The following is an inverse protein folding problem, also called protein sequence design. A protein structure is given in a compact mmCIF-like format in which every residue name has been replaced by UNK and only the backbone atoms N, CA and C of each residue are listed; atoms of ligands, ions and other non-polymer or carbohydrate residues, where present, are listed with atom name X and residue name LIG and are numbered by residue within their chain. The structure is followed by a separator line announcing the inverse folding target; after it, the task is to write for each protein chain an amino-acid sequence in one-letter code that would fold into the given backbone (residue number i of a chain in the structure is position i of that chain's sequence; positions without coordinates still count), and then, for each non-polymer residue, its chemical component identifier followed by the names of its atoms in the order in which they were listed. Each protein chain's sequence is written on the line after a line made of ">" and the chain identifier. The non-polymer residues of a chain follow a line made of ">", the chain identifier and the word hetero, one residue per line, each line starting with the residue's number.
data_IF_993072826705
#
_entry.id   IF_993072826705
#
_cell.length_a   1.000
_cell.length_b   1.000
_cell.length_c   1.000
_cell.angle_alpha   90.00
_cell.angle_beta   90.00
_cell.angle_gamma   90.00
#
_symmetry.space_group_name_H-M   'P 1'
#
loop_
_entity.id
_entity.type
_entity.pdbx_description
1 polymer ?
#
# COMPACT_ATOMS: atom_id res chain seq x y z
N UNK A 1 -6.95 8.77 -0.96
CA UNK A 1 -6.42 7.85 -0.58
C UNK A 1 -6.42 7.12 -1.20
N UNK A 2 -4.95 5.97 -1.32
CA UNK A 2 -4.29 5.22 -2.06
C UNK A 2 -3.39 3.70 -1.65
N UNK A 3 -3.95 2.70 -1.94
CA UNK A 3 -2.55 1.34 -1.96
C UNK A 3 -1.22 2.13 -2.32
N UNK A 4 -0.45 2.22 -1.51
CA UNK A 4 0.77 2.35 -1.74
C UNK A 4 1.73 1.06 -2.35
N UNK A 5 2.35 1.24 -3.18
CA UNK A 5 2.50 -0.01 -3.81
C UNK A 5 3.46 -0.92 -3.45
N UNK A 6 3.34 -2.35 -3.62
CA UNK A 6 4.07 -3.45 -2.86
C UNK A 6 5.14 -3.12 -2.42
N UNK A 7 5.82 -3.05 -3.24
CA UNK A 7 7.68 -2.95 -2.96
C UNK A 7 7.81 -1.33 -2.17
N UNK A 8 7.16 -0.62 -1.54
CA UNK A 8 7.21 0.52 -1.14
C UNK A 8 6.81 0.06 0.33
N UNK A 9 6.40 -1.15 0.85
CA UNK A 9 5.64 -1.14 2.18
C UNK A 9 6.65 -1.11 3.46
N UNK A 10 7.93 -1.80 3.19
CA UNK A 10 9.02 -1.94 3.54
C UNK A 10 9.66 -0.85 3.90
N UNK A 11 9.80 0.26 3.18
CA UNK A 11 10.40 1.57 2.92
C UNK A 11 9.58 2.87 3.48
N UNK A 12 8.13 2.40 3.46
CA UNK A 12 7.38 3.70 3.37
C UNK A 12 7.60 4.46 4.16
N UNK A 13 7.34 5.71 4.47
CA UNK A 13 7.75 6.48 5.86
C UNK A 13 6.81 6.64 7.00
N UNK A 14 6.51 6.70 8.22
CA UNK A 14 6.09 6.26 9.39
C UNK A 14 4.74 6.80 9.01
N UNK A 15 4.70 7.80 8.80
CA UNK A 15 3.28 8.45 8.48
C UNK A 15 2.20 7.70 7.67
N UNK A 16 2.94 7.38 6.61
CA UNK A 16 2.19 6.85 5.36
C UNK A 16 1.98 5.21 5.32
N UNK A 17 2.72 4.44 6.08
CA UNK A 17 2.33 3.60 7.08
C UNK A 17 1.17 2.89 7.58
N UNK A 18 1.29 3.69 8.74
CA UNK A 18 0.28 4.09 9.23
C UNK A 18 -1.22 4.44 9.08
N UNK A 19 -0.66 5.43 7.87
CA UNK A 19 -2.21 5.76 7.47
C UNK A 19 -2.56 4.63 6.12
N UNK A 20 -1.44 4.05 5.43
CA UNK A 20 -2.00 2.87 4.63
C UNK A 20 -2.71 2.20 5.25
N UNK A 21 -2.56 1.62 6.76
CA UNK A 21 -3.64 1.11 7.79
C UNK A 21 -5.13 1.32 7.60
N UNK A 22 -5.09 2.27 8.21
CA UNK A 22 -6.32 2.79 8.41
C UNK A 22 -6.58 3.08 6.83
N UNK A 23 -6.27 3.10 5.89
CA UNK A 23 -6.83 3.24 4.86
C UNK A 23 -7.51 1.89 4.15
N UNK A 24 -6.55 0.67 4.53
CA UNK A 24 -7.48 -0.49 4.81
C UNK A 24 -8.50 -0.74 5.21
N UNK A 25 -8.79 -0.23 6.45
CA UNK A 25 -9.61 -0.50 7.23
C UNK A 25 -10.90 0.20 6.78
N UNK A 26 -10.42 1.78 5.84
CA UNK A 26 -11.92 2.09 5.34
C UNK A 26 -12.43 1.52 4.25
N UNK A 27 -11.51 1.03 3.40
CA UNK A 27 -11.36 0.79 2.09
C UNK A 27 -12.83 -0.75 2.28
N UNK A 28 -12.37 -1.89 3.71
CA UNK A 28 -13.60 -2.92 3.93
C UNK A 28 -14.46 -2.51 4.55
N UNK A 29 -14.56 -1.07 5.13
CA UNK A 29 -15.59 -0.91 5.91
C UNK A 29 -16.78 0.09 4.44
N UNK A 30 -16.03 0.88 3.49
CA UNK A 30 -16.54 1.18 2.53
C UNK A 30 -17.29 0.18 1.65
N UNK A 31 -16.42 -0.70 1.26
CA UNK A 31 -17.29 -2.41 0.37
C UNK A 31 -18.12 -2.88 1.22
N UNK A 32 -17.87 -2.84 2.42
CA UNK A 32 -19.09 -3.37 2.98
C UNK A 32 -20.31 -2.75 3.52
N UNK A 33 -20.34 -1.55 3.43
CA UNK A 33 -21.64 -0.87 3.08
C UNK A 33 -22.10 -0.53 2.17
N UNK A 34 -21.36 -0.12 1.17
CA UNK A 34 -21.59 0.47 -0.41
C UNK A 34 -21.24 -0.32 -1.53
N UNK A 35 -20.51 -1.57 -1.28
CA UNK A 35 -19.81 -2.36 -2.19
C UNK A 35 -19.22 -1.81 -2.97
N UNK A 36 -18.38 -0.95 -3.05
CA UNK A 36 -16.80 -0.37 -3.42
C UNK A 36 -16.54 0.72 -2.75
N UNK A 37 -15.15 1.26 -2.84
CA UNK A 37 -14.81 1.76 -2.02
C UNK A 37 -15.15 3.85 -2.18
N UNK A 38 -15.28 3.37 -4.04
CA UNK A 38 -15.62 4.57 -4.09
C UNK A 38 -14.96 6.11 -4.34
N UNK A 39 -14.01 5.44 -5.13
CA UNK A 39 -12.41 6.08 -5.05
C UNK A 39 -11.97 5.95 -6.43
N UNK A 40 -11.63 6.78 -7.17
CA UNK A 40 -11.03 6.32 -8.43
C UNK A 40 -9.82 5.91 -8.41
N UNK A 41 -8.70 6.15 -7.61
CA UNK A 41 -7.56 5.46 -7.58
C UNK A 41 -7.58 3.57 -6.88
N UNK A 42 -8.76 3.78 -6.03
CA UNK A 42 -8.65 2.77 -5.20
C UNK A 42 -9.76 1.47 -5.81
N UNK A 43 -10.63 1.75 -6.57
CA UNK A 43 -11.33 1.00 -6.82
C UNK A 43 -11.37 0.15 -7.88
N UNK A 44 -9.95 -0.13 -8.50
CA UNK A 44 -8.92 -0.95 -9.10
C UNK A 44 -9.40 -2.35 -8.08
N UNK A 45 -9.04 -1.98 -6.91
CA UNK A 45 -8.70 -3.32 -5.89
C UNK A 45 -9.92 -4.38 -6.18
N UNK A 46 -10.70 -3.92 -6.52
CA UNK A 46 -12.54 -5.38 -6.50
C UNK A 46 -12.16 -5.78 -7.67
N UNK A 47 -11.22 -5.18 -8.68
CA UNK A 47 -10.98 -6.53 -10.17
C UNK A 47 -9.79 -7.11 -9.59
N UNK A 48 -9.40 -7.17 -8.40
CA UNK A 48 -8.65 -8.21 -7.96
C UNK A 48 -9.83 -9.22 -6.84
N UNK A 49 -8.59 -10.31 -6.17
CA UNK A 49 -9.27 -11.31 -5.68
C UNK A 49 -8.98 -10.67 -4.02
N UNK A 50 -9.89 -11.17 -3.57
CA UNK A 50 -10.02 -10.53 -1.86
C UNK A 50 -8.95 -11.21 -1.21
N UNK A 51 -8.63 -12.56 -1.55
CA UNK A 51 -7.30 -12.82 -1.25
C UNK A 51 -5.92 -11.99 -1.21
N UNK A 52 -5.88 -11.68 -2.12
CA UNK A 52 -5.09 -10.81 -2.65
C UNK A 52 -5.26 -8.94 -1.93
N UNK A 53 -6.06 -8.68 -1.42
CA UNK A 53 -6.43 -7.64 -0.37
C UNK A 53 -5.93 -8.33 1.26
N UNK A 54 -6.63 -9.18 1.51
CA UNK A 54 -5.75 -9.96 2.50
C UNK A 54 -4.32 -9.86 2.79
N UNK A 55 -3.71 -10.70 1.30
CA UNK A 55 -2.45 -10.63 1.88
C UNK A 55 -1.67 -9.15 1.49
N UNK A 56 -2.12 -8.41 0.76
CA UNK A 56 -1.44 -7.26 0.78
C UNK A 56 -1.58 -6.62 2.44
N UNK A 57 -2.77 -6.29 3.14
CA UNK A 57 -3.02 -6.53 4.54
C UNK A 57 -2.05 -6.62 4.99
N UNK A 58 -1.41 -8.22 5.22
CA UNK A 58 -1.08 -8.95 6.44
C UNK A 58 0.34 -8.22 5.61
N UNK A 59 0.89 -8.12 4.61
CA UNK A 59 2.33 -7.30 4.24
C UNK A 59 2.19 -6.25 5.00
N UNK A 60 0.84 -5.11 5.42
CA UNK A 60 1.52 -4.10 5.79
C UNK A 60 1.19 -4.14 7.53
N UNK A 61 0.84 -5.29 8.29
CA UNK A 61 0.68 -5.46 9.20
C UNK A 61 1.88 -6.17 10.04
N UNK A 62 2.49 -7.01 9.22
CA UNK A 62 3.83 -7.40 9.28
C UNK A 62 4.43 -6.69 9.57
N UNK A 63 4.92 -5.62 8.54
CA UNK A 63 5.84 -4.34 8.65
C UNK A 63 5.32 -3.41 9.74
N UNK A 64 4.11 -3.11 10.03
CA UNK A 64 4.09 -2.23 11.29
C UNK A 64 4.29 -2.81 12.72
N UNK A 65 3.99 -4.37 12.63
CA UNK A 65 4.68 -4.84 13.70
C UNK A 65 6.38 -5.23 13.85
N UNK A 66 6.65 -4.76 12.88
CA UNK A 66 8.14 -5.11 12.73
C UNK A 66 8.80 -3.82 12.82
N UNK A 67 8.19 -2.72 12.96
CA UNK A 67 8.33 -1.59 13.39
C UNK A 67 8.14 -1.11 14.96
N UNK A 68 7.47 -1.85 15.69
CA UNK A 68 7.01 -1.99 16.85
C UNK A 68 6.01 -1.15 16.55
N UNK A 69 5.28 -0.86 15.80
CA UNK A 69 3.47 -0.45 15.72
C UNK A 69 3.11 -1.28 16.33
N UNK A 70 1.59 -0.57 17.15
CA UNK A 70 0.37 -1.73 16.98
C UNK A 70 -0.88 -1.80 16.54
N UNK A 71 -0.48 -2.23 15.40
CA UNK A 71 -1.68 -2.36 14.26
C UNK A 71 -3.11 -3.06 15.70
N UNK A 72 -4.22 -2.74 15.29
CA UNK A 72 -5.50 -3.32 15.95
C UNK A 72 -5.42 -5.01 15.48
N UNK A 73 -5.42 -5.69 16.45
CA UNK A 73 -5.18 -7.16 15.54
C UNK A 73 -6.79 -7.66 15.86
N UNK A 74 -7.89 -7.29 16.35
CA UNK A 74 -9.37 -7.21 16.19
C UNK A 74 -9.84 -7.36 14.78
N UNK A 75 -9.00 -5.62 14.11
CA UNK A 75 -9.31 -5.22 12.87
C UNK A 75 -9.14 -5.92 11.85
N UNK A 76 -7.34 -6.48 12.00
CA UNK A 76 -6.59 -7.42 11.70
C UNK A 76 -7.34 -9.19 11.24
N UNK A 77 -7.68 -9.16 11.91
CA UNK A 77 -8.62 -10.73 11.85
C UNK A 77 -9.72 -10.48 11.18
N UNK A 78 -10.35 -9.44 11.14
CA UNK A 78 -11.62 -9.21 11.33
C UNK A 78 -11.58 -8.92 9.36
N UNK A 79 -10.51 -8.48 8.70
CA UNK A 79 -10.00 -8.71 7.16
C UNK A 79 -9.61 -10.06 6.71
N UNK A 80 -8.95 -10.87 7.37
CA UNK A 80 -8.36 -12.19 6.90
C UNK A 80 -9.40 -13.07 7.37
N UNK A 81 -10.88 -12.77 8.00
CA UNK A 81 -11.68 -14.03 8.06
C UNK A 81 -12.94 -12.99 6.95
N UNK A 82 -12.52 -12.18 5.92
CA UNK A 82 -13.42 -11.69 5.39
C UNK A 82 -14.03 -12.20 4.36
N UNK A 83 -15.17 -12.44 4.00
CA UNK A 83 -16.02 -12.52 3.03
C UNK A 83 -16.85 -11.71 1.92
N UNK A 84 -16.83 -11.27 0.75
CA UNK A 84 -17.08 -10.31 0.25
C UNK A 84 -17.30 -10.43 -1.57
N UNK A 85 -18.89 -10.53 -2.13
CA UNK A 85 -18.83 -11.10 -3.36
C UNK A 85 -18.78 -10.00 -4.71
N UNK A 86 -17.97 -8.37 -3.93
CA UNK A 86 -17.77 -8.01 -4.78
C UNK A 86 -16.64 -7.61 -5.59
N UNK A 87 -15.42 -8.33 -4.79
CA UNK A 87 -14.39 -8.80 -5.32
C UNK A 87 -14.48 -9.57 -6.42
N UNK A 88 -13.49 -9.77 -8.05
CA UNK A 88 -13.37 -10.67 -8.38
C UNK A 88 -13.12 -12.03 -8.24
N UNK A 89 -13.65 -12.72 -9.00
CA UNK A 89 -13.76 -14.31 -8.11
C UNK A 89 -11.86 -14.43 -9.03
N UNK A 90 -11.74 -15.64 -7.69
CA UNK A 90 -10.57 -15.91 -8.13
C UNK A 90 -10.13 -16.99 -8.76
N UNK A 91 -9.93 -17.50 -10.27
CA UNK A 91 -10.16 -17.83 -11.35
C UNK A 91 -9.15 -18.91 -11.32
N UNK A 92 -7.74 -18.41 -10.73
CA UNK A 92 -6.68 -19.08 -10.56
C UNK A 92 -6.64 -19.89 -9.29
N UNK A 93 -6.98 -20.86 -9.68
CA UNK A 93 -6.23 -22.11 -8.97
C UNK A 93 -5.05 -22.61 -9.56
N UNK A 94 -4.20 -22.27 -8.79
CA UNK A 94 -3.19 -23.05 -8.93
C UNK A 94 -1.42 -22.39 -8.62
N UNK A 95 -1.24 -21.18 -8.75
CA UNK A 95 -0.42 -20.32 -8.21
C UNK A 95 -0.40 -19.69 -6.90
N UNK A 96 0.75 -20.34 -5.99
CA UNK A 96 0.69 -20.00 -4.74
C UNK A 96 1.36 -18.35 -4.72
N UNK A 97 -0.03 -17.53 -3.98
CA UNK A 97 0.24 -15.85 -4.22
C UNK A 97 1.46 -15.16 -2.97
N UNK A 98 2.26 -14.82 -3.53
CA UNK A 98 3.19 -13.96 -3.08
C UNK A 98 3.45 -12.43 -3.41
N UNK A 99 4.40 -11.97 -3.38
CA UNK A 99 4.63 -10.48 -3.33
C UNK A 99 4.82 -9.86 -4.91
N UNK A 100 5.75 -11.01 -5.50
CA UNK A 100 6.08 -10.70 -7.34
C UNK A 100 4.48 -10.75 -7.98
N UNK A 101 3.80 -11.66 -7.66
CA UNK A 101 2.49 -11.50 -8.39
C UNK A 101 1.51 -10.98 -7.64
N UNK A 102 1.44 -10.24 -6.48
CA UNK A 102 0.34 -9.66 -5.61
C UNK A 102 0.01 -8.21 -6.81
N UNK A 103 -1.17 -7.62 -7.35
CA UNK A 103 -1.97 -7.22 -8.02
C UNK A 103 -1.11 -6.67 -9.02
N UNK A 104 -0.36 -7.54 -9.95
CA UNK A 104 0.52 -8.17 -11.20
C UNK A 104 0.19 -6.44 -11.84
N UNK A 105 -0.92 -6.22 -12.37
CA UNK A 105 -1.34 -5.66 -13.41
C UNK A 105 -1.47 -4.31 -12.90
N UNK A 106 -1.15 -3.88 -11.92
CA UNK A 106 -1.57 -2.44 -11.29
C UNK A 106 -0.51 -2.18 -10.54
N UNK A 107 -0.06 -2.96 -9.57
CA UNK A 107 1.55 -2.85 -8.75
C UNK A 107 2.48 -2.79 -9.80
N UNK A 108 2.76 -2.18 -11.05
CA UNK A 108 3.43 -2.45 -12.07
C UNK A 108 4.87 -0.96 -12.03
N UNK A 109 5.82 -1.37 -12.66
CA UNK A 109 6.81 -0.14 -12.49
C UNK A 109 6.34 1.45 -12.63
N UNK A 110 5.20 1.64 -13.43
CA UNK A 110 4.36 2.80 -13.33
C UNK A 110 4.19 3.04 -12.47
N UNK A 111 2.90 2.77 -11.95
CA UNK A 111 2.31 2.78 -10.60
C UNK A 111 3.35 2.87 -9.48
N UNK A 112 4.34 2.02 -9.11
CA UNK A 112 5.66 2.19 -8.84
C UNK A 112 6.20 3.87 -8.02
N UNK A 113 6.58 3.99 -9.85
CA UNK A 113 6.88 5.61 -10.04
C UNK A 113 6.02 6.28 -9.61
N UNK A 114 4.41 6.74 -9.87
CA UNK A 114 3.42 7.24 -9.23
C UNK A 114 3.75 7.38 -7.50
N UNK A 115 4.09 6.49 -7.28
CA UNK A 115 3.90 6.43 -5.50
C UNK A 115 5.45 6.99 -4.97
N UNK A 116 6.06 6.83 -5.75
CA UNK A 116 7.77 7.96 -5.71
C UNK A 116 7.19 9.20 -5.42
N UNK A 117 6.56 9.91 -6.96
CA UNK A 117 6.69 10.84 -7.03
C UNK A 117 5.88 11.42 -6.13
N UNK A 118 4.43 11.03 -5.57
CA UNK A 118 3.65 11.40 -4.41
C UNK A 118 4.11 11.45 -3.08
N UNK A 119 5.54 10.82 -2.94
CA UNK A 119 6.13 10.90 -1.60
C UNK A 119 6.98 11.83 -1.41
N UNK A 120 7.48 12.25 -2.50
CA UNK A 120 8.87 13.11 -3.01
C UNK A 120 7.69 14.54 -3.12
N UNK A 121 6.77 14.54 -3.25
CA UNK A 121 5.90 15.96 -3.06
C UNK A 121 5.48 16.44 -1.49
N UNK A 122 5.38 15.21 -1.04
CA UNK A 122 4.95 14.80 0.63
C UNK A 122 6.58 15.32 1.27
N UNK A 123 7.48 15.07 0.86
CA UNK A 123 8.55 15.10 1.14
C UNK A 123 9.46 16.82 0.84
N UNK A 124 9.25 17.26 -0.10
CA UNK A 124 9.58 18.54 -0.42
C UNK A 124 8.52 19.59 0.43
N UNK A 125 7.29 18.99 0.80
CA UNK A 125 6.02 19.56 1.48
C UNK A 125 6.56 19.77 3.49
N UNK A 126 7.72 19.19 3.27
CA UNK A 126 7.69 18.81 5.02
C UNK A 126 6.85 18.11 5.62
N UNK A 127 6.31 17.19 4.73
CA UNK A 127 5.46 15.88 5.12
C UNK A 127 6.14 14.76 5.14
N UNK A 128 7.27 14.55 5.27
CA UNK A 128 8.13 13.46 5.26
C UNK A 128 9.61 13.83 5.88
N UNK A 129 10.08 13.18 7.37
CA UNK A 129 11.44 13.43 7.85
C UNK A 129 12.42 13.25 6.84
N UNK A 130 13.34 14.08 6.83
CA UNK A 130 14.49 13.74 5.74
C UNK A 130 15.39 12.19 5.92
N UNK A 131 15.53 12.15 7.16
CA UNK A 131 16.31 10.69 7.72
C UNK A 131 15.23 9.53 6.88
N UNK A 132 13.96 9.81 6.81
CA UNK A 132 13.49 8.60 5.82
C UNK A 132 12.81 8.89 4.58
N UNK A 133 12.90 10.23 4.25
CA UNK A 133 13.23 10.02 2.99
C UNK A 133 14.67 9.82 2.22
N UNK A 134 15.77 9.88 3.18
CA UNK A 134 16.93 8.81 2.77
C UNK A 134 16.65 7.90 2.37
N UNK A 135 15.92 7.03 3.46
CA UNK A 135 15.37 5.69 2.96
C UNK A 135 15.36 5.08 1.60
N UNK A 136 14.08 5.90 1.20
CA UNK A 136 13.65 5.69 -0.26
C UNK A 136 14.63 6.23 -1.21
N UNK A 137 15.87 7.34 -1.29
CA UNK A 137 16.85 7.60 -1.68
C UNK A 137 17.75 6.65 -1.85
N UNK A 138 17.74 5.31 -0.94
CA UNK A 138 18.70 4.58 -1.20
C UNK A 138 18.45 3.55 -1.77
N UNK A 139 17.40 3.11 -1.60
CA UNK A 139 16.54 1.94 -2.14
C UNK A 139 16.49 2.45 -3.76
N UNK A 140 15.66 3.34 -4.65
CA UNK A 140 15.22 3.87 -5.72
C UNK A 140 15.88 4.42 -6.30
N UNK A 141 17.11 5.93 -5.78
CA UNK A 141 17.82 7.42 -6.62
C UNK A 141 18.32 6.27 -7.75
N UNK A 142 18.58 5.03 -8.20
CA UNK A 142 19.57 4.49 -8.71
C UNK A 142 18.71 4.44 -10.21
N UNK A 143 17.28 4.19 -9.98
CA UNK A 143 16.34 3.25 -11.53
C UNK A 143 15.61 4.41 -11.21
N UNK A 144 15.12 5.73 -10.48
CA UNK A 144 14.16 6.46 -10.82
C UNK A 144 15.06 8.18 -10.25
N UNK A 145 14.39 9.30 -10.99
CA UNK A 145 15.10 10.25 -10.26
C UNK A 145 14.16 11.11 -9.36
N UNK A 146 15.10 11.34 -8.75
CA UNK A 146 14.28 12.01 -7.10
C UNK A 146 14.76 12.93 -6.31
N UNK A 147 14.59 13.80 -6.03
CA UNK A 147 14.65 14.99 -4.68
C UNK A 147 15.93 14.63 -4.50
N UNK A 148 17.14 15.08 -4.27
CA UNK A 148 17.93 14.30 -3.28
C UNK A 148 18.00 14.87 -2.41
N UNK A 149 17.04 15.54 -1.44
CA UNK A 149 16.93 16.43 -0.11
C UNK A 149 17.58 17.48 0.09
N UNK A 150 18.16 18.20 -1.07
CA UNK A 150 18.95 19.13 -0.49
C UNK A 150 17.69 20.44 -0.60
N UNK A 151 17.78 20.99 0.06
CA UNK A 151 17.12 22.40 0.43
C UNK A 151 17.95 23.22 -0.57
N UNK A 152 17.51 23.94 -1.96
CA UNK A 152 17.69 24.80 -2.36
C UNK A 152 17.08 26.58 -1.30
N UNK A 153 17.95 26.82 -0.75
CA UNK A 153 17.41 28.32 -0.52
C UNK A 153 18.78 29.13 0.41
#
# INVERSE_FOLDING_TARGET
>A
MRLWHKDLIDVLPKNQLVSQWRELLAIKGSIDKKGTPNHLLVNKVLNYSIDEFKFYTKIVHDEMLKRNYKPNELKYTSILKWKNRNFANDISNEHSLNLENLYDDWHNKMYLKQCLYNLEEKATCGGIPINEWNILLCKYSKDYELWSGNIMF
#
